data_IF_911503887435
#
_entry.id   IF_911503887435
#
_cell.length_a   1.000
_cell.length_b   1.000
_cell.length_c   1.000
_cell.angle_alpha   90.00
_cell.angle_beta   90.00
_cell.angle_gamma   90.00
#
_symmetry.space_group_name_H-M   'P 1'
#
loop_
_entity.id
_entity.type
_entity.pdbx_description
1 polymer ?
#
# COMPACT_ATOMS: atom_id res chain seq x y z
N UNK A 1 3.17 -39.34 -10.24
CA UNK A 1 2.76 -38.18 -10.45
C UNK A 1 4.21 -37.63 -9.29
N UNK A 2 5.09 -36.66 -9.62
CA UNK A 2 6.43 -36.67 -8.75
C UNK A 2 5.88 -35.88 -7.67
N UNK A 3 6.28 -36.60 -6.47
CA UNK A 3 5.96 -36.25 -5.32
C UNK A 3 6.75 -34.34 -5.13
N UNK A 4 7.73 -34.16 -5.47
CA UNK A 4 8.05 -32.88 -5.81
C UNK A 4 6.89 -31.94 -6.29
N UNK A 5 5.97 -32.51 -7.24
CA UNK A 5 5.55 -31.57 -7.98
C UNK A 5 3.86 -30.88 -7.17
N UNK A 6 3.97 -31.90 -6.25
CA UNK A 6 3.00 -31.69 -4.93
C UNK A 6 3.16 -30.26 -4.04
N UNK A 7 4.55 -30.37 -3.65
CA UNK A 7 4.94 -29.42 -2.73
C UNK A 7 5.19 -28.07 -3.57
N UNK A 8 4.78 -27.89 -4.61
CA UNK A 8 4.72 -26.64 -5.33
C UNK A 8 2.79 -26.27 -5.11
N UNK A 9 1.74 -26.81 -4.65
CA UNK A 9 0.24 -26.52 -4.00
C UNK A 9 0.86 -25.27 -2.94
N UNK A 10 1.10 -26.42 -1.80
CA UNK A 10 1.53 -24.97 -0.40
C UNK A 10 2.37 -23.98 -0.70
N UNK A 11 3.11 -24.11 -1.60
CA UNK A 11 3.82 -22.58 -2.31
C UNK A 11 2.78 -21.51 -2.90
N UNK A 12 2.15 -22.08 -3.82
CA UNK A 12 0.47 -21.18 -4.35
C UNK A 12 0.32 -20.56 -2.91
N UNK A 13 -0.49 -21.64 -2.19
CA UNK A 13 -1.00 -21.10 -0.68
C UNK A 13 -0.60 -20.05 -0.22
N UNK A 14 0.82 -19.93 -0.18
CA UNK A 14 1.78 -19.27 1.30
C UNK A 14 1.57 -17.65 0.16
N UNK A 15 1.72 -18.15 -1.27
CA UNK A 15 2.07 -16.66 -2.36
C UNK A 15 0.59 -16.09 -1.96
N UNK A 16 -0.47 -16.54 -2.07
CA UNK A 16 -1.56 -16.31 -2.38
C UNK A 16 -2.15 -15.82 -1.07
N UNK A 17 -1.47 -16.42 0.29
CA UNK A 17 -1.97 -16.22 1.46
C UNK A 17 -1.05 -14.49 1.97
N UNK A 18 0.31 -14.69 1.47
CA UNK A 18 0.92 -13.36 0.87
C UNK A 18 0.94 -12.03 1.01
N UNK A 19 0.00 -12.05 -0.73
CA UNK A 19 -0.42 -11.18 -1.34
C UNK A 19 -1.98 -10.69 -0.51
N UNK A 20 -2.58 -11.42 -0.01
CA UNK A 20 -3.93 -11.00 0.49
C UNK A 20 -3.36 -10.57 2.34
N UNK A 21 -3.04 -11.17 3.01
CA UNK A 21 -2.41 -10.64 4.42
C UNK A 21 -2.06 -8.91 4.33
N UNK A 22 -2.86 -8.20 5.07
CA UNK A 22 -2.21 -6.86 5.01
C UNK A 22 -0.92 -6.56 6.07
N UNK A 23 -0.54 -7.55 6.24
CA UNK A 23 0.34 -6.98 7.24
C UNK A 23 1.70 -7.77 6.16
N UNK A 24 1.64 -8.75 5.35
CA UNK A 24 2.86 -9.04 4.25
C UNK A 24 2.53 -8.53 2.96
N UNK A 25 0.98 -8.02 2.70
CA UNK A 25 0.69 -7.47 1.05
C UNK A 25 1.91 -6.40 0.86
N UNK A 26 1.99 -4.84 1.46
CA UNK A 26 2.78 -4.11 1.48
C UNK A 26 4.43 -4.44 0.79
N UNK A 27 5.04 -5.34 1.21
CA UNK A 27 6.00 -6.09 1.50
C UNK A 27 6.21 -7.38 0.35
N UNK A 28 5.24 -7.92 -0.09
CA UNK A 28 5.38 -8.97 -1.43
C UNK A 28 5.15 -7.75 -2.76
N UNK A 29 4.58 -6.64 -2.33
CA UNK A 29 4.24 -5.67 -3.98
C UNK A 29 5.34 -4.92 -4.30
N UNK A 30 6.65 -4.82 -3.11
CA UNK A 30 7.96 -4.26 -3.22
C UNK A 30 9.38 -5.24 -3.65
N UNK A 31 8.76 -6.63 -2.84
CA UNK A 31 10.02 -7.82 -3.47
C UNK A 31 9.62 -8.16 -4.87
N UNK A 32 10.78 -7.94 -5.32
CA UNK A 32 11.31 -8.59 -6.53
C UNK A 32 12.00 -9.95 -6.24
N UNK A 33 11.90 -10.90 -7.19
CA UNK A 33 13.05 -12.27 -7.54
C UNK A 33 12.61 -13.14 -5.97
N UNK A 34 13.57 -13.22 -5.92
CA UNK A 34 14.32 -15.09 -4.53
C UNK A 34 12.86 -14.37 -3.24
N UNK A 35 13.26 -13.10 -2.54
CA UNK A 35 12.93 -12.78 -1.78
C UNK A 35 11.24 -13.25 -1.47
N UNK A 36 10.57 -12.86 -2.78
CA UNK A 36 9.64 -13.66 -2.88
C UNK A 36 9.07 -14.81 -2.78
N UNK A 37 10.01 -15.88 -3.40
CA UNK A 37 9.86 -16.89 -3.15
C UNK A 37 10.14 -17.46 -1.82
N UNK A 38 11.21 -17.35 -1.02
CA UNK A 38 11.71 -17.42 0.26
C UNK A 38 10.42 -17.31 1.36
N UNK A 39 9.60 -16.17 1.29
CA UNK A 39 8.14 -16.19 2.04
C UNK A 39 7.48 -16.26 1.42
N UNK A 40 6.86 -16.73 0.18
CA UNK A 40 5.78 -17.85 -0.20
C UNK A 40 6.16 -19.09 0.34
N UNK A 41 7.71 -19.69 0.30
CA UNK A 41 7.90 -20.98 1.19
C UNK A 41 7.61 -21.04 2.43
N UNK A 42 8.14 -20.25 3.16
CA UNK A 42 7.70 -20.75 4.54
C UNK A 42 6.47 -20.29 4.64
N UNK A 43 5.80 -18.88 4.64
CA UNK A 43 4.20 -19.12 4.78
C UNK A 43 3.55 -20.57 4.13
N UNK A 44 3.68 -20.93 3.01
CA UNK A 44 2.98 -22.28 3.01
C UNK A 44 3.71 -23.35 3.46
N UNK A 45 4.78 -23.51 3.67
CA UNK A 45 5.08 -24.56 5.32
C UNK A 45 4.82 -24.35 6.37
N UNK A 46 4.13 -23.17 6.68
CA UNK A 46 3.62 -22.80 7.83
C UNK A 46 1.62 -23.25 7.24
N UNK A 47 1.52 -22.59 6.34
CA UNK A 47 -0.16 -23.44 6.59
C UNK A 47 -0.71 -24.56 6.05
N UNK A 48 0.53 -25.17 5.38
CA UNK A 48 0.61 -26.95 5.17
C UNK A 48 0.76 -27.81 6.37
N UNK A 49 1.57 -27.48 7.42
CA UNK A 49 1.62 -27.53 8.92
C UNK A 49 0.57 -27.39 10.11
N UNK A 50 0.19 -26.39 9.93
CA UNK A 50 -1.10 -26.16 10.37
C UNK A 50 -2.29 -26.96 9.87
N UNK A 51 -2.70 -27.48 8.58
CA UNK A 51 -3.18 -27.84 8.21
C UNK A 51 -3.48 -29.36 8.48
N UNK A 52 -1.96 -30.48 7.93
CA UNK A 52 -2.01 -31.80 8.65
C UNK A 52 -2.21 -31.62 10.17
N UNK A 53 -1.96 -30.55 10.88
CA UNK A 53 -2.05 -30.91 12.33
C UNK A 53 -3.58 -30.83 12.91
N UNK A 54 -4.11 -29.47 11.95
CA UNK A 54 -5.57 -28.88 12.43
C UNK A 54 -6.43 -30.43 11.74
N UNK A 55 -6.30 -31.37 10.50
CA UNK A 55 -6.62 -31.77 9.89
C UNK A 55 -7.45 -32.99 10.76
N UNK A 56 -6.60 -33.91 11.77
CA UNK A 56 -7.87 -35.28 12.16
C UNK A 56 -8.52 -34.35 13.06
N UNK A 57 -8.66 -33.18 13.62
CA UNK A 57 -9.29 -32.65 14.21
C UNK A 57 -10.82 -32.33 13.74
N UNK A 58 -10.25 -31.44 12.71
CA UNK A 58 -11.77 -31.42 11.94
C UNK A 58 -12.64 -32.41 11.52
N UNK A 59 -11.64 -33.67 10.87
CA UNK A 59 -12.27 -34.44 10.16
C UNK A 59 -13.27 -35.45 11.53
N UNK A 60 -12.90 -34.75 13.23
CA UNK A 60 -13.39 -35.79 13.88
C UNK A 60 -14.74 -35.15 14.54
N UNK A 61 -15.04 -33.32 14.21
CA UNK A 61 -15.86 -32.58 15.05
C UNK A 61 -16.84 -32.55 13.46
N UNK A 62 -16.20 -32.55 12.62
CA UNK A 62 -17.32 -32.24 11.26
C UNK A 62 -17.51 -33.29 10.51
N UNK A 63 -18.69 -34.31 10.50
CA UNK A 63 -19.05 -35.15 9.67
C UNK A 63 -19.01 -35.13 7.89
N UNK A 64 -19.24 -34.09 7.83
CA UNK A 64 -19.04 -33.46 6.78
C UNK A 64 -18.13 -33.38 5.73
N UNK A 65 -16.93 -32.65 6.37
CA UNK A 65 -15.86 -32.49 6.41
C UNK A 65 -14.90 -34.05 6.57
N UNK A 66 -15.10 -34.62 7.09
CA UNK A 66 -14.25 -35.77 6.81
C UNK A 66 -14.88 -37.08 5.25
N UNK A 67 -15.77 -36.99 5.39
CA UNK A 67 -16.80 -36.93 3.86
C UNK A 67 -16.06 -36.67 2.64
N UNK A 68 -16.29 -35.22 2.72
CA UNK A 68 -15.77 -34.52 1.77
C UNK A 68 -13.82 -34.85 1.72
N UNK A 69 -13.61 -35.31 2.60
CA UNK A 69 -11.92 -35.63 2.47
C UNK A 69 -11.82 -36.83 2.19
N UNK A 70 -12.72 -37.86 2.32
CA UNK A 70 -12.63 -39.40 2.35
C UNK A 70 -12.84 -39.24 0.55
N UNK A 71 -13.80 -38.58 -0.17
CA UNK A 71 -14.26 -38.65 -1.79
C UNK A 71 -13.22 -38.15 -2.24
N UNK A 72 -12.24 -37.17 -2.00
CA UNK A 72 -11.22 -36.36 -2.47
C UNK A 72 -10.15 -37.00 -2.44
N UNK A 73 -9.88 -38.46 -1.11
CA UNK A 73 -9.06 -39.19 -1.41
C UNK A 73 -9.19 -40.47 -2.46
N UNK A 74 -10.66 -40.90 -2.40
CA UNK A 74 -11.34 -42.19 -3.34
C UNK A 74 -10.40 -41.20 -4.84
N UNK A 75 -10.76 -39.81 -5.15
CA UNK A 75 -10.36 -39.12 -6.39
C UNK A 75 -8.87 -39.54 -6.78
N UNK A 76 -8.23 -39.23 -6.30
CA UNK A 76 -6.57 -39.28 -6.22
C UNK A 76 -6.21 -40.72 -6.37
N UNK A 77 -6.88 -41.74 -5.44
CA UNK A 77 -6.18 -42.74 -5.12
C UNK A 77 -5.79 -43.42 -6.46
N UNK A 78 -6.73 -43.69 -7.60
CA UNK A 78 -6.10 -44.51 -9.13
C UNK A 78 -4.61 -44.13 -9.63
N UNK A 79 -4.63 -42.29 -8.89
CA UNK A 79 -3.71 -41.35 -10.05
C UNK A 79 -2.25 -42.15 -8.92
N UNK A 80 -2.71 -42.14 -8.09
CA UNK A 80 -1.67 -42.77 -6.61
C UNK A 80 -1.00 -44.31 -6.77
N UNK A 81 0.34 -44.18 -8.16
CA UNK A 81 0.67 -45.58 -8.31
C UNK A 81 1.49 -46.70 -6.88
N UNK A 82 1.70 -45.94 -6.04
CA UNK A 82 2.89 -46.57 -5.20
C UNK A 82 2.28 -46.63 -3.87
N UNK A 83 2.27 -48.18 -3.58
CA UNK A 83 2.21 -48.85 -1.94
C UNK A 83 3.30 -48.15 -1.03
N UNK A 84 3.56 -47.30 -0.68
CA UNK A 84 4.67 -46.65 -0.12
C UNK A 84 4.12 -46.93 1.58
N UNK A 85 5.22 -47.72 2.91
CA UNK A 85 4.84 -47.53 3.46
C UNK A 85 4.45 -45.87 4.40
N UNK A 86 4.41 -44.87 3.95
CA UNK A 86 4.45 -43.66 4.41
C UNK A 86 3.31 -43.38 4.36
N UNK A 87 2.41 -42.28 5.11
CA UNK A 87 1.23 -41.48 4.60
C UNK A 87 0.93 -41.48 3.30
N UNK A 88 -0.27 -42.20 2.87
CA UNK A 88 -0.31 -42.54 1.21
C UNK A 88 -0.09 -41.24 0.60
N UNK A 89 0.29 -41.46 -0.66
CA UNK A 89 0.18 -40.14 -1.78
C UNK A 89 -1.00 -39.23 -1.93
N UNK A 90 -2.23 -40.30 -2.02
CA UNK A 90 -3.05 -39.76 -1.73
C UNK A 90 -3.75 -38.44 -0.60
N UNK A 91 -3.05 -38.83 0.26
CA UNK A 91 -3.33 -38.28 1.55
C UNK A 91 -2.77 -37.17 1.44
N UNK A 92 -1.15 -37.27 1.38
CA UNK A 92 -0.60 -35.74 1.05
C UNK A 92 -1.01 -35.12 -0.18
N UNK A 93 -1.42 -35.30 -1.21
CA UNK A 93 -2.07 -34.57 -1.96
C UNK A 93 -3.37 -33.64 -1.72
N UNK A 94 -4.32 -34.53 -0.75
CA UNK A 94 -5.39 -33.78 -0.39
C UNK A 94 -5.19 -32.68 0.91
N UNK A 95 -3.96 -32.88 1.50
CA UNK A 95 -3.55 -32.10 2.66
C UNK A 95 -2.82 -30.97 1.89
N UNK A 96 -2.20 -31.08 0.65
CA UNK A 96 -1.29 -29.97 -0.13
C UNK A 96 -2.42 -29.37 -1.00
N UNK A 97 -3.50 -29.83 -1.13
CA UNK A 97 -4.52 -28.62 -1.76
C UNK A 97 -5.75 -28.38 -0.78
N UNK A 98 -5.54 -28.60 0.45
CA UNK A 98 -6.28 -28.13 1.30
C UNK A 98 -5.39 -26.99 1.60
N UNK A 99 -4.25 -27.03 2.04
CA UNK A 99 -3.29 -25.78 2.02
C UNK A 99 -3.35 -25.13 1.41
N UNK A 100 -3.21 -25.44 -0.45
CA UNK A 100 -3.53 -24.63 -0.48
C UNK A 100 -4.74 -23.36 -0.85
N UNK A 101 -5.31 -24.20 -0.90
CA UNK A 101 -7.28 -23.22 -0.72
C UNK A 101 -7.34 -22.85 0.40
N UNK A 102 -6.80 -22.70 1.69
CA UNK A 102 -6.48 -22.57 3.05
C UNK A 102 -5.91 -21.08 3.32
N UNK A 103 -5.34 -20.97 2.17
CA UNK A 103 -4.53 -19.48 2.22
C UNK A 103 -5.17 -17.95 2.14
N UNK A 104 -6.20 -18.49 0.90
CA UNK A 104 -6.88 -17.24 1.17
C UNK A 104 -8.24 -16.92 2.30
N UNK A 105 -9.03 -18.03 2.66
CA UNK A 105 -9.57 -17.67 3.85
C UNK A 105 -8.76 -17.40 5.31
N UNK A 106 -7.72 -18.04 5.46
CA UNK A 106 -7.05 -17.71 6.61
C UNK A 106 -5.94 -16.17 6.29
N UNK A 107 -5.95 -15.87 5.48
CA UNK A 107 -5.67 -14.51 4.78
C UNK A 107 -6.62 -13.49 5.11
N UNK A 108 -7.87 -13.63 4.84
CA UNK A 108 -8.79 -13.01 5.25
C UNK A 108 -9.35 -12.91 6.94
N UNK A 109 -9.66 -14.22 7.47
CA UNK A 109 -9.80 -14.35 8.90
C UNK A 109 -8.39 -13.48 9.35
N UNK A 110 -7.49 -13.53 9.38
CA UNK A 110 -6.26 -12.51 9.76
C UNK A 110 -6.94 -11.14 9.66
N UNK A 111 -7.12 -11.20 8.75
CA UNK A 111 -7.43 -9.47 8.17
C UNK A 111 -9.09 -8.86 9.13
N UNK A 112 -9.46 -9.84 9.35
CA UNK A 112 -10.65 -9.45 10.36
C UNK A 112 -10.15 -9.44 11.77
N UNK A 113 -9.82 -10.37 11.93
CA UNK A 113 -9.26 -9.62 13.80
C UNK A 113 -8.04 -9.05 13.84
N UNK A 114 -7.12 -8.78 12.90
CA UNK A 114 -5.97 -7.46 13.11
C UNK A 114 -6.30 -6.22 12.61
N UNK A 115 -6.72 -5.18 13.48
CA UNK A 115 -6.56 -4.25 12.68
C UNK A 115 -6.02 -3.54 11.80
N UNK A 116 -6.91 -3.56 10.60
CA UNK A 116 -5.95 -3.24 9.16
C UNK A 116 -5.61 -1.74 9.78
N UNK A 117 -5.75 -0.80 10.03
CA UNK A 117 -4.99 0.94 10.49
C UNK A 117 -3.79 0.54 11.10
N UNK A 118 -3.34 -0.76 11.97
CA UNK A 118 -2.09 -0.49 13.21
C UNK A 118 -0.73 -0.83 12.36
N UNK A 119 -1.03 -2.38 11.24
CA UNK A 119 -0.40 -2.80 10.68
C UNK A 119 -0.26 -2.13 9.38
N UNK A 120 -1.16 -1.04 8.99
CA UNK A 120 -0.75 -0.06 7.66
C UNK A 120 0.25 0.88 8.03
N UNK A 121 -0.23 1.69 9.36
CA UNK A 121 0.50 2.61 9.65
C UNK A 121 2.38 2.24 10.31
N UNK A 122 1.94 1.09 10.87
CA UNK A 122 3.87 0.42 10.99
C UNK A 122 3.91 0.29 9.55
N UNK A 123 3.72 -0.49 8.91
CA UNK A 123 4.11 -0.36 7.14
C UNK A 123 4.59 1.07 6.77
N UNK A 124 3.89 1.50 6.38
CA UNK A 124 4.13 3.15 6.04
C UNK A 124 5.46 4.26 7.10
N UNK A 125 5.25 3.67 8.42
CA UNK A 125 6.35 4.22 9.18
C UNK A 125 7.89 3.83 8.28
N UNK A 126 7.93 2.74 7.36
CA UNK A 126 9.58 2.02 7.33
C UNK A 126 9.82 3.24 5.35
N UNK A 127 8.58 3.64 5.25
CA UNK A 127 8.77 4.31 4.39
C UNK A 127 8.95 5.84 4.25
N UNK A 128 10.18 6.31 4.02
CA UNK A 128 9.89 8.04 4.15
C UNK A 128 9.00 8.54 3.75
N UNK A 129 8.82 8.93 2.36
CA UNK A 129 7.63 9.29 1.39
C UNK A 129 6.50 8.95 1.99
N UNK A 130 6.09 7.94 2.34
CA UNK A 130 4.73 7.53 2.66
C UNK A 130 4.43 7.74 4.12
N UNK A 131 5.48 8.12 5.27
CA UNK A 131 5.67 8.20 6.51
C UNK A 131 5.08 9.78 6.33
N UNK A 132 6.06 11.07 5.75
CA UNK A 132 5.92 12.32 5.69
C UNK A 132 4.18 12.49 4.73
N UNK A 133 3.79 11.79 3.52
CA UNK A 133 2.13 11.94 3.20
C UNK A 133 1.39 11.78 4.18
N UNK A 134 1.21 10.68 4.71
CA UNK A 134 0.80 9.68 6.16
C UNK A 134 0.26 11.15 7.11
N UNK A 135 1.71 11.81 7.75
CA UNK A 135 1.71 12.65 8.60
C UNK A 135 1.48 14.22 8.17
N UNK A 136 1.00 14.60 7.10
CA UNK A 136 0.67 15.62 6.11
C UNK A 136 -0.69 15.34 6.25
N UNK A 137 -1.58 14.25 5.89
CA UNK A 137 -3.16 13.89 6.06
C UNK A 137 -3.69 13.99 7.28
N UNK A 138 -2.62 13.41 8.35
CA UNK A 138 -3.15 13.07 9.83
C UNK A 138 -3.14 14.61 10.30
N UNK A 139 -2.34 15.85 9.67
CA UNK A 139 -2.69 16.89 10.21
C UNK A 139 -3.18 17.93 9.96
N UNK A 140 -3.73 17.50 8.37
CA UNK A 140 -4.19 18.42 7.30
C UNK A 140 -3.10 19.61 6.82
N UNK A 141 -2.13 19.11 7.06
CA UNK A 141 -0.66 19.90 6.86
C UNK A 141 -1.09 20.25 5.09
N UNK A 142 -0.46 20.66 4.68
CA UNK A 142 0.03 21.08 2.90
C UNK A 142 1.40 20.28 2.99
N UNK A 143 1.89 19.89 1.76
CA UNK A 143 3.16 19.21 1.41
C UNK A 143 3.38 20.74 0.62
N UNK A 144 5.03 20.62 0.63
CA UNK A 144 5.68 21.15 -0.77
C UNK A 144 6.76 20.52 -1.14
N UNK A 145 6.43 19.99 -2.62
CA UNK A 145 7.12 19.30 -3.69
C UNK A 145 7.72 19.74 -4.97
N UNK A 146 9.58 20.13 -4.45
CA UNK A 146 10.48 20.32 -5.64
C UNK A 146 10.10 19.50 -6.83
N UNK A 147 10.44 19.54 -7.71
CA UNK A 147 10.48 18.76 -9.14
C UNK A 147 12.25 19.34 -9.65
N UNK A 148 12.41 18.06 -10.28
CA UNK A 148 13.63 17.94 -10.87
C UNK A 148 14.36 19.23 -11.97
N UNK A 149 13.11 19.61 -12.44
CA UNK A 149 13.20 21.13 -13.11
C UNK A 149 13.28 22.31 -12.73
N UNK A 150 13.43 22.24 -10.98
CA UNK A 150 12.66 22.99 -9.99
C UNK A 150 11.61 23.53 -9.75
N UNK A 151 10.45 23.13 -10.51
CA UNK A 151 9.14 23.47 -10.82
C UNK A 151 8.51 23.28 -8.86
N UNK A 152 7.93 24.03 -7.97
CA UNK A 152 7.73 23.98 -6.70
C UNK A 152 5.72 24.08 -6.86
N UNK A 153 5.43 22.96 -6.34
CA UNK A 153 4.46 22.62 -6.31
C UNK A 153 3.51 22.60 -4.63
N UNK A 154 2.81 23.66 -4.05
CA UNK A 154 2.60 23.39 -2.56
C UNK A 154 0.87 23.21 -2.19
N UNK A 155 0.73 22.10 -1.89
CA UNK A 155 -0.85 21.46 -1.97
C UNK A 155 -0.79 20.39 -0.64
N UNK A 156 -2.19 20.18 -1.27
CA UNK A 156 -2.73 19.10 -0.45
C UNK A 156 -2.67 17.60 -1.02
N UNK A 157 -2.30 16.62 -0.25
CA UNK A 157 -2.07 15.24 -1.07
C UNK A 157 -3.81 14.57 -0.51
N UNK A 158 -3.89 13.89 -1.97
CA UNK A 158 -5.81 13.72 -2.54
C UNK A 158 -5.78 12.55 -2.38
N UNK A 159 -5.24 11.47 -2.40
CA UNK A 159 -4.80 10.25 -2.60
C UNK A 159 -4.78 9.52 -1.55
N UNK A 160 -5.50 8.26 -1.13
CA UNK A 160 -5.37 7.49 0.04
C UNK A 160 -4.24 6.58 -0.12
N UNK A 161 -3.86 6.51 0.97
CA UNK A 161 -2.35 5.53 1.30
C UNK A 161 -2.62 4.46 1.30
N UNK A 162 -2.39 3.61 0.14
CA UNK A 162 -1.78 1.94 0.04
C UNK A 162 -0.61 1.66 -0.54
N UNK A 163 0.53 1.75 0.34
CA UNK A 163 1.87 1.28 0.15
C UNK A 163 2.04 -0.01 -0.64
N UNK A 164 0.83 -0.92 -0.76
CA UNK A 164 1.37 -2.23 -1.56
C UNK A 164 1.45 -1.76 -2.97
N UNK A 165 0.38 -0.85 -3.42
CA UNK A 165 1.10 -0.36 -4.53
C UNK A 165 1.78 0.64 -4.66
N UNK A 166 3.15 0.08 -5.19
CA UNK A 166 4.15 1.05 -5.74
C UNK A 166 3.32 2.38 -6.35
N UNK A 167 3.98 3.52 -5.59
CA UNK A 167 3.66 4.65 -5.95
C UNK A 167 4.04 5.58 -6.89
N UNK A 168 3.88 5.41 -8.02
CA UNK A 168 4.48 6.24 -9.52
C UNK A 168 3.99 7.78 -9.80
N UNK A 169 3.09 8.00 -8.63
CA UNK A 169 2.87 9.42 -8.60
C UNK A 169 2.37 9.56 -7.43
N UNK A 170 2.40 11.38 -6.96
CA UNK A 170 1.23 12.22 -6.05
C UNK A 170 0.17 12.95 -6.21
N UNK A 171 -1.03 12.79 -6.27
CA UNK A 171 -1.91 13.09 -6.62
C UNK A 171 -1.90 14.54 -5.44
N UNK A 172 -1.95 15.49 -6.00
CA UNK A 172 -2.18 16.86 -4.86
C UNK A 172 -2.84 17.95 -5.67
N UNK A 173 -3.62 18.26 -4.39
CA UNK A 173 -4.52 19.76 -4.85
C UNK A 173 -3.54 20.53 -4.97
N UNK A 174 -3.60 21.32 -5.84
CA UNK A 174 -2.38 22.44 -5.70
C UNK A 174 -2.84 23.77 -5.00
N UNK A 175 -2.09 24.38 -4.00
CA UNK A 175 -2.03 25.64 -3.16
C UNK A 175 -2.00 26.77 -4.18
N UNK A 176 -0.40 26.66 -4.04
CA UNK A 176 0.20 27.44 -5.26
C UNK A 176 1.43 26.74 -5.95
N UNK A 177 1.70 27.35 -6.85
CA UNK A 177 3.07 27.01 -7.51
C UNK A 177 3.80 28.05 -8.01
N UNK A 178 5.20 27.68 -8.34
CA UNK A 178 5.80 28.68 -8.69
C UNK A 178 7.55 27.87 -9.37
N UNK A 179 8.46 28.23 -8.93
CA UNK A 179 10.00 27.79 -9.61
C UNK A 179 10.89 28.59 -8.72
N UNK A 180 11.84 27.59 -8.57
CA UNK A 180 13.10 27.34 -7.73
C UNK A 180 14.30 28.56 -8.79
N UNK A 181 14.60 29.29 -8.65
CA UNK A 181 16.12 30.03 -8.97
C UNK A 181 17.20 29.36 -8.71
N UNK A 182 17.61 29.07 -9.90
CA UNK A 182 19.08 27.94 -10.04
C UNK A 182 20.24 28.95 -9.21
N UNK A 183 20.08 30.08 -9.45
CA UNK A 183 21.27 30.87 -8.76
C UNK A 183 21.20 31.31 -6.95
N UNK A 184 19.93 31.54 -6.91
CA UNK A 184 19.87 31.93 -5.66
C UNK A 184 19.01 30.75 -4.91
N UNK A 185 18.77 29.66 -5.28
CA UNK A 185 18.47 29.37 -4.78
C UNK A 185 16.51 29.44 -3.96
N UNK A 186 16.50 30.54 -4.21
CA UNK A 186 15.06 31.03 -3.91
C UNK A 186 13.68 30.67 -4.45
N UNK A 187 12.64 30.20 -4.01
CA UNK A 187 11.27 29.78 -4.23
C UNK A 187 10.31 31.06 -4.61
N UNK A 188 10.47 31.16 -5.49
CA UNK A 188 9.42 32.14 -6.22
C UNK A 188 7.76 31.65 -6.67
N UNK A 189 7.04 32.11 -5.98
CA UNK A 189 5.39 31.74 -5.97
C UNK A 189 4.83 32.44 -7.42
N UNK A 190 4.50 31.84 -8.37
CA UNK A 190 3.88 32.14 -9.63
C UNK A 190 2.15 32.57 -9.68
N UNK A 191 2.12 31.30 -9.23
CA UNK A 191 0.50 30.60 -9.53
C UNK A 191 -0.55 30.70 -7.97
N UNK A 192 -1.58 31.54 -7.74
CA UNK A 192 -2.05 30.88 -6.52
C UNK A 192 -3.27 30.55 -6.63
N UNK A 193 -3.63 29.10 -6.78
CA UNK A 193 -4.86 28.54 -6.65
C UNK A 193 -5.94 28.64 -5.48
N UNK A 194 -5.50 29.01 -4.71
CA UNK A 194 -6.02 28.80 -3.24
C UNK A 194 -7.08 30.02 -3.30
N UNK A 195 -6.94 31.53 -4.35
CA UNK A 195 -7.51 32.70 -4.44
C UNK A 195 -8.43 31.79 -5.52
N UNK A 196 -8.63 30.95 -6.39
CA UNK A 196 -9.49 30.53 -7.03
C UNK A 196 -10.61 29.12 -6.73
N UNK A 197 -10.02 28.67 -5.32
CA UNK A 197 -11.08 28.09 -4.33
C UNK A 197 -11.71 28.25 -3.11
N UNK A 198 -13.15 28.70 -3.26
CA UNK A 198 -13.61 29.21 -2.69
C UNK A 198 -13.61 28.42 -1.30
N UNK A 199 -13.12 29.25 -0.19
CA UNK A 199 -12.63 28.83 1.23
C UNK A 199 -14.15 28.62 1.84
N UNK A 200 -14.10 27.77 3.00
CA UNK A 200 -15.05 27.63 3.68
C UNK A 200 -14.66 28.65 5.18
N UNK A 201 -15.83 28.62 5.67
CA UNK A 201 -15.96 29.33 7.20
C UNK A 201 -14.42 29.34 8.23
N UNK A 202 -13.91 28.04 8.09
CA UNK A 202 -13.22 27.34 8.80
C UNK A 202 -11.70 27.05 7.78
N UNK A 203 -11.51 27.79 6.64
CA UNK A 203 -10.18 27.90 5.75
C UNK A 203 -9.79 26.99 5.00
N UNK A 204 -10.76 25.68 5.18
CA UNK A 204 -10.45 24.36 4.47
C UNK A 204 -11.31 24.81 3.03
N UNK A 205 -10.67 24.20 1.77
CA UNK A 205 -11.18 23.90 0.21
C UNK A 205 -12.42 22.51 0.14
N UNK A 206 -13.18 23.51 -0.08
CA UNK A 206 -14.43 22.29 -0.62
C UNK A 206 -13.73 21.99 -2.07
N UNK A 207 -13.75 20.63 -1.92
CA UNK A 207 -13.18 19.97 -3.09
C UNK A 207 -14.18 20.13 -4.28
N UNK A 208 -15.42 20.16 -4.08
CA UNK A 208 -16.80 19.73 -4.71
C UNK A 208 -17.18 21.27 -5.30
N UNK A 209 -17.34 22.13 -4.72
CA UNK A 209 -17.29 23.46 -5.03
C UNK A 209 -17.33 23.80 -6.31
N UNK A 210 -18.59 24.44 -7.36
CA UNK A 210 -18.01 25.13 -8.69
C UNK A 210 -16.98 26.24 -7.94
N UNK A 211 -16.08 26.72 -9.05
CA UNK A 211 -15.33 27.94 -9.11
C UNK A 211 -15.73 29.12 -9.11
N UNK A 212 -15.69 30.48 -8.81
CA UNK A 212 -16.10 31.82 -8.96
C UNK A 212 -16.25 31.73 -10.46
N UNK A 213 -17.16 32.84 -10.99
CA UNK A 213 -17.53 33.17 -12.52
C UNK A 213 -15.86 33.89 -12.83
N UNK A 214 -15.79 33.36 -13.86
CA UNK A 214 -16.26 32.61 -15.03
C UNK A 214 -15.91 30.99 -14.95
N UNK A 215 -15.42 30.49 -13.77
CA UNK A 215 -15.17 29.26 -14.04
C UNK A 215 -15.99 28.75 -13.18
N UNK A 216 -17.28 28.60 -13.16
CA UNK A 216 -18.19 28.03 -12.52
C UNK A 216 -18.60 26.44 -13.27
N UNK A 217 -17.76 25.89 -14.02
CA UNK A 217 -17.94 24.90 -15.15
C UNK A 217 -16.72 23.69 -14.52
N UNK A 218 -16.09 24.73 -13.45
CA UNK A 218 -14.88 23.99 -12.76
C UNK A 218 -14.99 23.68 -11.73
N UNK A 219 -14.35 22.92 -10.79
CA UNK A 219 -14.13 22.43 -9.29
C UNK A 219 -12.82 22.38 -8.86
N UNK A 220 -12.30 22.30 -7.61
CA UNK A 220 -11.01 22.05 -7.03
C UNK A 220 -10.76 20.93 -7.45
N UNK A 221 -11.11 19.77 -7.92
CA UNK A 221 -10.40 18.61 -8.46
C UNK A 221 -10.14 18.67 -9.65
N UNK A 222 -10.72 19.48 -10.35
CA UNK A 222 -10.19 19.61 -12.06
C UNK A 222 -8.86 20.16 -12.21
N UNK A 223 -8.07 20.96 -11.06
CA UNK A 223 -6.98 21.35 -10.65
C UNK A 223 -5.65 19.85 -9.96
N UNK A 224 -6.43 18.96 -9.50
CA UNK A 224 -5.52 18.18 -9.37
C UNK A 224 -4.47 17.86 -10.70
N UNK A 225 -3.60 17.62 -9.48
CA UNK A 225 -2.10 17.09 -10.33
C UNK A 225 -1.29 16.52 -9.78
N UNK A 226 -1.01 15.14 -11.16
CA UNK A 226 0.03 13.98 -10.70
C UNK A 226 1.20 14.21 -10.44
N UNK A 227 2.19 14.33 -9.76
CA UNK A 227 3.56 14.49 -9.67
C UNK A 227 4.26 13.25 -9.99
N UNK A 228 5.03 13.01 -10.43
CA UNK A 228 5.66 11.05 -11.14
C UNK A 228 6.78 11.35 -9.75
N UNK A 229 6.73 10.37 -8.66
CA UNK A 229 7.42 10.27 -8.53
C UNK A 229 9.26 9.95 -8.13
N UNK A 230 9.69 9.69 -9.33
CA UNK A 230 10.66 9.61 -9.87
C UNK A 230 11.24 11.15 -10.39
N UNK A 231 10.69 11.53 -10.51
CA UNK A 231 11.30 12.87 -10.66
C UNK A 231 10.64 13.91 -9.60
N UNK A 232 10.44 13.80 -8.86
CA UNK A 232 10.81 14.58 -7.10
C UNK A 232 12.03 14.79 -6.44
N UNK A 233 12.79 16.05 -6.75
CA UNK A 233 13.71 16.24 -5.86
C UNK A 233 14.47 16.25 -4.87
N UNK A 234 12.59 17.09 -4.05
CA UNK A 234 12.49 17.14 -2.36
C UNK A 234 11.22 17.36 -2.34
N UNK A 235 10.90 16.94 -1.14
CA UNK A 235 9.23 17.12 -0.49
C UNK A 235 9.90 17.32 0.75
N UNK A 236 8.79 17.99 1.44
CA UNK A 236 8.62 18.62 3.08
C UNK A 236 7.18 19.02 3.08
N UNK A 237 6.76 19.18 4.80
CA UNK A 237 5.38 19.86 4.96
C UNK A 237 5.69 21.17 4.99
N UNK A 238 4.60 21.61 4.34
CA UNK A 238 4.49 23.47 4.13
C UNK A 238 3.62 23.82 5.46
N UNK A 239 4.30 24.90 6.05
CA UNK A 239 3.39 26.05 6.46
C UNK A 239 3.82 27.02 6.15
N UNK A 240 2.29 27.97 6.13
CA UNK A 240 2.38 29.22 5.27
C UNK A 240 2.71 30.03 5.96
N UNK A 241 2.39 30.19 7.48
CA UNK A 241 2.76 30.89 8.24
C UNK A 241 4.69 31.29 9.22
N UNK A 242 5.14 29.88 9.17
CA UNK A 242 6.51 29.45 9.44
C UNK A 242 7.00 29.95 8.04
N UNK A 243 6.57 30.05 6.83
CA UNK A 243 6.94 30.27 5.74
C UNK A 243 7.37 31.66 5.52
N UNK A 244 5.94 32.41 5.90
CA UNK A 244 6.34 33.90 5.66
C UNK A 244 7.50 34.28 7.12
N UNK A 245 7.11 33.50 7.85
CA UNK A 245 7.93 34.57 9.27
C UNK A 245 9.72 34.61 8.91
N UNK A 246 10.20 32.87 7.95
CA UNK A 246 11.16 32.99 7.32
C UNK A 246 11.45 34.01 6.59
N UNK A 247 10.55 34.65 5.39
CA UNK A 247 10.99 35.50 4.41
C UNK A 247 10.77 36.47 4.92
N UNK A 248 10.43 37.29 6.48
CA UNK A 248 10.20 38.46 6.82
C UNK A 248 11.44 38.98 7.73
N UNK A 249 12.73 37.43 7.96
CA UNK A 249 13.61 37.22 9.09
C UNK A 249 14.55 37.51 8.53
N UNK A 250 15.14 37.76 7.52
CA UNK A 250 16.38 38.34 6.83
C UNK A 250 16.82 39.61 7.43
N UNK A 251 17.96 39.67 7.99
CA UNK A 251 18.52 40.58 8.52
C UNK A 251 19.51 41.09 7.37
N UNK A 252 19.14 42.31 7.11
CA UNK A 252 20.18 43.12 6.52
C UNK A 252 20.28 43.48 5.03
N UNK A 253 19.04 43.62 4.51
CA UNK A 253 18.97 45.19 3.49
C UNK A 253 18.85 46.50 3.44
N UNK A 254 18.93 46.88 4.86
CA UNK A 254 19.04 48.56 5.23
C UNK A 254 20.05 49.13 6.19
N UNK A 255 21.01 48.78 5.32
CA UNK A 255 22.43 49.58 5.83
C UNK A 255 23.41 49.12 5.01
N UNK A 256 23.16 49.68 3.61
CA UNK A 256 23.91 50.53 2.54
C UNK A 256 23.78 51.65 2.08
N UNK A 257 23.31 52.83 2.60
CA UNK A 257 23.38 53.71 2.29
C UNK A 257 23.71 54.91 2.23
#
# INVERSE_FOLDING_TARGET
MDTVLLFALPLVGGLIFCSNWNFTRWRVAREEGHRLYFRAVFYGALIFASVALARPYVESICPPCSAAVKYAKALVEPMAKEKSAGPSVADLTVTCFLAMLSGLPLAWLLNLVFWKNFWLRRAIKKDELESLLLLAADKENSIAVTMDDGKVYVGYVVEGFDPAVGRKCILLLPLMSGYRDKTTHKVNFTTFYLELYGTDDGGTVDQNKPLPAPLEHLTAEDFITALPTDRIASYRLFDARAYQKFQKSKPGEDNMG
#
